data_IF_587658174733
#
_entry.id   IF_587658174733
#
_cell.length_a   1.000
_cell.length_b   1.000
_cell.length_c   1.000
_cell.angle_alpha   90.00
_cell.angle_beta   90.00
_cell.angle_gamma   90.00
#
_symmetry.space_group_name_H-M   'P 1'
#
loop_
_entity.id
_entity.type
_entity.pdbx_description
1 polymer ?
#
# COMPACT_ATOMS: atom_id res chain seq x y z
N UNK A 1 70.12 38.90 96.16
CA UNK A 1 70.12 37.67 95.12
C UNK A 1 70.29 38.77 93.82
N UNK A 2 71.62 38.84 93.08
CA UNK A 2 72.50 37.94 93.52
C UNK A 2 72.57 36.47 92.59
N UNK A 3 73.44 35.66 91.69
CA UNK A 3 73.94 36.63 90.90
C UNK A 3 74.64 35.40 90.47
N UNK A 4 74.96 34.72 88.65
CA UNK A 4 76.09 34.42 88.06
C UNK A 4 76.21 32.95 88.42
N UNK A 5 75.58 32.25 87.10
CA UNK A 5 77.01 31.73 86.11
C UNK A 5 76.30 31.46 84.85
N UNK A 6 77.20 32.14 83.86
CA UNK A 6 78.28 32.63 83.60
C UNK A 6 79.55 31.33 83.79
N UNK A 7 79.99 30.92 82.59
CA UNK A 7 80.66 30.39 81.71
C UNK A 7 80.07 30.14 80.25
N UNK A 8 81.17 31.24 79.11
CA UNK A 8 82.43 31.38 78.81
C UNK A 8 83.05 29.99 78.41
N UNK A 9 83.65 30.24 77.10
CA UNK A 9 84.44 28.79 76.51
C UNK A 9 83.43 28.51 75.35
N UNK A 10 83.79 29.07 74.35
CA UNK A 10 84.61 29.36 73.42
C UNK A 10 85.60 27.75 73.07
N UNK A 11 86.21 27.73 71.84
CA UNK A 11 87.19 27.51 70.79
C UNK A 11 86.51 25.76 70.66
N UNK A 12 86.03 25.75 69.19
CA UNK A 12 86.07 24.37 68.84
C UNK A 12 85.48 24.19 66.94
N UNK A 13 86.10 24.59 66.54
CA UNK A 13 85.92 25.04 64.78
C UNK A 13 84.13 23.68 64.44
N UNK A 14 83.61 24.42 63.96
CA UNK A 14 83.36 24.46 61.95
C UNK A 14 81.79 24.71 61.96
N UNK A 15 82.01 25.62 61.00
CA UNK A 15 80.98 25.99 60.18
C UNK A 15 79.68 26.79 60.45
N UNK A 16 79.99 28.41 60.15
CA UNK A 16 79.18 29.41 60.45
C UNK A 16 78.05 29.17 59.46
N UNK A 17 78.44 28.60 58.21
CA UNK A 17 77.44 28.10 57.21
C UNK A 17 76.54 26.75 57.50
N UNK A 18 76.44 26.49 58.62
CA UNK A 18 76.08 25.28 59.00
C UNK A 18 75.63 25.25 59.97
N UNK A 19 73.74 24.89 60.28
CA UNK A 19 73.26 24.71 61.88
C UNK A 19 73.69 23.74 62.16
N UNK A 20 73.11 23.98 63.69
CA UNK A 20 73.65 23.10 64.37
C UNK A 20 73.29 21.76 64.32
N UNK A 21 73.35 20.69 64.11
CA UNK A 21 73.18 19.18 64.36
C UNK A 21 72.17 18.88 64.64
N UNK A 22 71.61 19.58 65.99
CA UNK A 22 70.08 19.13 66.63
C UNK A 22 69.04 19.62 65.66
N UNK A 23 68.98 20.59 64.99
CA UNK A 23 68.16 21.50 64.03
C UNK A 23 67.96 20.82 62.91
N UNK A 24 69.64 20.14 62.39
CA UNK A 24 69.22 19.19 61.40
C UNK A 24 68.54 17.85 61.22
N UNK A 25 68.52 17.28 62.70
CA UNK A 25 67.74 16.45 63.03
C UNK A 25 66.71 16.05 62.74
N UNK A 26 66.02 17.56 63.90
CA UNK A 26 64.58 17.92 64.42
C UNK A 26 64.12 18.19 62.78
N UNK A 27 64.86 19.10 62.47
CA UNK A 27 64.34 19.46 60.99
C UNK A 27 63.77 18.60 59.55
N UNK A 28 65.11 17.11 59.48
CA UNK A 28 64.99 16.26 58.87
C UNK A 28 63.56 15.35 59.12
N UNK A 29 63.69 14.98 60.74
CA UNK A 29 62.62 14.28 60.98
C UNK A 29 60.86 14.91 60.71
N UNK A 30 60.60 15.90 60.81
CA UNK A 30 59.30 17.16 60.14
C UNK A 30 59.78 17.01 58.81
N UNK A 31 60.56 17.22 57.91
CA UNK A 31 60.68 17.04 56.54
C UNK A 31 59.73 15.72 56.08
N UNK A 32 60.55 14.23 56.51
CA UNK A 32 59.97 13.25 56.45
C UNK A 32 58.49 12.72 56.55
N UNK A 33 58.32 13.62 58.40
CA UNK A 33 57.20 13.42 58.49
C UNK A 33 56.01 13.93 57.71
N UNK A 34 55.77 15.57 57.23
CA UNK A 34 55.37 15.71 55.87
C UNK A 34 55.53 15.22 54.85
N UNK A 35 56.32 14.66 54.21
CA UNK A 35 56.85 13.98 53.18
C UNK A 35 56.07 12.58 52.92
N UNK A 36 55.82 12.01 53.90
CA UNK A 36 54.82 10.97 54.10
C UNK A 36 53.45 11.35 54.50
N UNK A 37 53.25 12.15 55.09
CA UNK A 37 52.08 12.48 54.73
C UNK A 37 51.50 13.44 53.57
N UNK A 38 52.26 14.18 52.87
CA UNK A 38 51.74 14.35 51.62
C UNK A 38 51.88 13.12 50.42
N UNK A 39 52.54 12.22 50.71
CA UNK A 39 53.12 11.02 49.33
C UNK A 39 51.74 9.91 50.04
N UNK A 40 51.24 10.30 51.26
CA UNK A 40 50.18 9.49 51.23
C UNK A 40 48.54 9.64 51.11
N UNK A 41 48.72 10.56 51.22
CA UNK A 41 47.25 11.48 50.99
C UNK A 41 47.13 12.63 49.56
N UNK A 42 47.93 13.54 49.33
CA UNK A 42 48.08 14.49 48.17
C UNK A 42 48.24 13.58 46.95
N UNK A 43 49.55 12.77 46.73
CA UNK A 43 50.08 11.96 45.86
C UNK A 43 48.45 11.34 45.30
N UNK A 44 47.56 10.53 45.74
CA UNK A 44 46.75 9.64 45.53
C UNK A 44 45.76 10.24 44.94
N UNK A 45 45.05 11.15 46.07
CA UNK A 45 44.11 12.37 45.67
C UNK A 45 44.50 13.15 44.18
N UNK A 46 45.32 13.44 43.95
CA UNK A 46 45.78 14.11 42.12
C UNK A 46 45.96 12.83 41.19
N UNK A 47 46.04 11.81 41.53
CA UNK A 47 45.84 9.94 40.22
C UNK A 47 44.32 10.27 40.28
N UNK A 48 43.98 9.84 41.54
CA UNK A 48 42.09 9.99 41.32
C UNK A 48 41.72 10.86 40.52
N UNK A 49 42.29 11.91 40.60
CA UNK A 49 41.31 12.79 40.13
C UNK A 49 41.31 13.00 38.12
N UNK A 50 42.79 12.50 38.27
CA UNK A 50 43.50 12.77 36.36
C UNK A 50 42.90 11.61 36.20
N UNK A 51 43.10 9.77 37.12
CA UNK A 51 41.97 9.24 36.46
C UNK A 51 41.02 8.97 35.87
N UNK A 52 40.15 10.02 37.05
CA UNK A 52 38.67 10.11 36.66
C UNK A 52 38.09 10.90 35.46
N UNK A 53 39.18 12.07 35.18
CA UNK A 53 39.47 12.88 33.82
C UNK A 53 39.47 11.63 33.10
N UNK A 54 40.32 10.88 33.04
CA UNK A 54 40.33 10.32 31.60
C UNK A 54 39.88 9.23 30.88
N UNK A 55 39.19 8.67 32.67
CA UNK A 55 38.03 7.53 32.60
C UNK A 55 36.91 8.53 31.71
N UNK A 56 36.12 9.98 32.20
CA UNK A 56 35.39 10.26 31.56
C UNK A 56 35.59 11.34 30.25
N UNK A 57 36.54 11.21 29.88
CA UNK A 57 36.50 11.98 28.64
C UNK A 57 36.71 10.46 27.75
N UNK A 58 37.82 9.31 27.70
CA UNK A 58 37.70 8.09 26.96
C UNK A 58 36.10 7.44 26.73
N UNK A 59 35.54 6.94 28.13
CA UNK A 59 33.97 6.77 28.22
C UNK A 59 33.54 7.57 27.37
N UNK A 60 33.71 9.45 27.20
CA UNK A 60 32.56 10.43 26.19
C UNK A 60 32.93 9.78 25.26
N UNK A 61 34.79 9.47 24.85
CA UNK A 61 34.95 9.48 23.08
C UNK A 61 33.96 7.72 22.87
N UNK A 62 34.26 6.78 23.57
CA UNK A 62 33.66 5.50 22.93
C UNK A 62 32.46 5.58 22.78
N UNK A 63 31.21 6.57 24.04
CA UNK A 63 30.52 6.63 23.82
C UNK A 63 29.57 7.12 22.82
N UNK A 64 30.08 8.42 22.23
CA UNK A 64 29.82 8.85 20.95
C UNK A 64 30.62 8.42 19.77
N UNK A 65 31.42 7.59 20.00
CA UNK A 65 31.64 6.51 18.42
C UNK A 65 30.54 5.48 18.30
N UNK A 66 30.27 5.26 19.33
CA UNK A 66 29.51 3.85 19.55
C UNK A 66 28.12 4.68 19.28
N UNK A 67 27.31 5.89 19.66
CA UNK A 67 26.62 6.34 19.08
C UNK A 67 26.16 7.11 17.64
N UNK A 68 27.16 6.97 16.93
CA UNK A 68 27.68 7.53 15.87
C UNK A 68 27.24 5.69 14.94
N UNK A 69 27.98 5.60 15.12
CA UNK A 69 27.79 3.69 14.76
C UNK A 69 26.36 3.02 14.67
N UNK A 70 25.69 3.65 15.91
CA UNK A 70 24.30 3.06 15.92
C UNK A 70 23.73 3.87 14.97
N UNK A 71 23.64 5.15 14.86
CA UNK A 71 23.14 5.90 14.28
C UNK A 71 23.23 5.85 12.49
N UNK A 72 24.90 5.41 12.42
CA UNK A 72 24.85 5.35 10.58
C UNK A 72 24.06 3.89 10.60
N UNK A 73 24.48 3.41 11.52
CA UNK A 73 23.41 1.78 11.16
C UNK A 73 21.81 1.65 10.68
N UNK A 74 21.32 2.75 11.99
CA UNK A 74 20.02 2.88 11.68
C UNK A 74 19.83 3.49 10.15
N UNK A 75 20.20 4.34 9.92
CA UNK A 75 20.32 5.11 8.69
C UNK A 75 20.59 4.22 7.58
N UNK A 76 21.23 2.92 7.55
CA UNK A 76 21.39 2.51 6.58
C UNK A 76 20.24 1.46 6.58
N UNK A 77 19.71 1.04 7.71
CA UNK A 77 18.49 0.20 7.93
C UNK A 77 17.55 0.97 7.20
N UNK A 78 17.11 2.16 7.82
CA UNK A 78 16.16 2.80 7.09
C UNK A 78 15.93 3.27 6.07
N UNK A 79 17.32 3.53 5.12
CA UNK A 79 17.42 3.65 3.69
C UNK A 79 16.82 2.40 3.04
N UNK A 80 17.01 0.92 3.69
CA UNK A 80 17.13 0.20 2.91
C UNK A 80 15.47 -0.14 3.20
N UNK A 81 14.57 -0.22 4.18
CA UNK A 81 13.62 0.11 4.46
C UNK A 81 12.54 0.86 3.43
N UNK A 82 12.88 2.05 3.33
CA UNK A 82 12.58 2.86 2.64
C UNK A 82 12.31 2.56 0.67
N UNK A 83 14.04 1.77 0.44
CA UNK A 83 14.05 1.15 -0.77
C UNK A 83 13.03 0.64 -1.06
N UNK A 84 13.16 -0.99 -0.04
CA UNK A 84 12.12 -2.01 -0.42
C UNK A 84 10.78 -1.46 -0.66
N UNK A 85 10.30 -0.47 0.74
CA UNK A 85 8.84 0.14 0.32
C UNK A 85 8.26 0.59 -1.13
N UNK A 86 9.25 1.49 -1.37
CA UNK A 86 9.23 1.85 -3.13
C UNK A 86 9.26 0.94 -3.56
N UNK A 87 10.06 -0.38 -3.41
CA UNK A 87 9.86 -1.81 -4.76
C UNK A 87 8.65 -2.11 -4.32
N UNK A 88 8.14 -2.40 -3.38
CA UNK A 88 6.69 -2.86 -3.02
C UNK A 88 5.95 -2.05 -3.67
N UNK A 89 6.08 -1.21 -3.61
CA UNK A 89 4.71 0.01 -4.15
C UNK A 89 4.62 -0.26 -5.83
N UNK A 90 5.93 -0.21 -6.30
CA UNK A 90 5.96 -0.07 -7.96
C UNK A 90 5.89 -1.20 -8.33
N UNK A 91 5.67 -2.76 -6.94
CA UNK A 91 5.46 -4.06 -7.91
C UNK A 91 3.78 -4.15 -7.69
N UNK A 92 3.40 -3.24 -6.66
CA UNK A 92 1.42 -3.41 -6.34
C UNK A 92 1.11 -2.78 -7.93
N UNK A 93 1.78 -1.59 -8.05
CA UNK A 93 1.03 -0.30 -8.79
C UNK A 93 1.29 -1.18 -10.13
N UNK A 94 2.41 -2.00 -10.51
CA UNK A 94 2.26 -2.81 -11.95
C UNK A 94 1.22 -4.16 -11.97
N UNK A 95 1.25 -4.52 -10.75
CA UNK A 95 0.11 -5.89 -10.85
C UNK A 95 -1.35 -5.41 -10.62
N UNK A 96 -1.63 -4.18 -10.17
CA UNK A 96 -2.94 -3.34 -10.24
C UNK A 96 -2.72 -2.93 -11.71
N UNK A 97 -2.33 -2.84 -12.43
CA UNK A 97 -2.32 -2.19 -13.97
C UNK A 97 -2.41 -3.13 -14.75
N UNK A 98 -1.89 -4.40 -14.27
CA UNK A 98 -2.02 -5.81 -15.17
C UNK A 98 -3.09 -6.23 -14.87
N UNK A 99 -3.71 -6.72 -13.94
CA UNK A 99 -4.86 -6.62 -13.35
C UNK A 99 -6.50 -5.75 -13.92
N UNK A 100 -6.38 -4.80 -13.93
CA UNK A 100 -6.99 -3.80 -14.80
C UNK A 100 -6.89 -4.44 -16.18
N UNK A 101 -5.92 -4.06 -16.58
CA UNK A 101 -5.91 -4.70 -18.24
C UNK A 101 -6.43 -5.84 -18.52
N UNK A 102 -6.49 -6.80 -17.71
CA UNK A 102 -7.06 -8.25 -17.72
C UNK A 102 -8.42 -8.11 -17.59
N UNK A 103 -9.39 -7.53 -16.24
CA UNK A 103 -10.30 -7.15 -15.78
C UNK A 103 -11.24 -6.27 -17.07
N UNK A 104 -11.10 -5.46 -17.66
CA UNK A 104 -11.19 -4.17 -18.29
C UNK A 104 -11.40 -5.53 -20.26
N UNK A 105 -10.58 -6.18 -20.74
CA UNK A 105 -10.34 -7.32 -21.45
C UNK A 105 -11.70 -8.73 -21.14
N UNK A 106 -11.62 -8.80 -20.33
CA UNK A 106 -12.97 -9.55 -19.49
C UNK A 106 -14.12 -8.93 -19.50
N UNK A 107 -14.34 -8.13 -18.96
CA UNK A 107 -15.90 -7.38 -18.85
C UNK A 107 -16.18 -6.93 -20.72
N UNK A 108 -15.11 -6.57 -21.57
CA UNK A 108 -15.56 -6.64 -23.13
C UNK A 108 -15.59 -7.47 -23.39
N UNK A 109 -14.89 -8.59 -23.42
CA UNK A 109 -15.32 -10.29 -24.19
C UNK A 109 -16.90 -10.29 -23.84
N UNK A 110 -17.18 -10.04 -22.45
CA UNK A 110 -18.59 -10.75 -21.62
C UNK A 110 -19.20 -9.73 -22.32
N UNK A 111 -19.19 -8.14 -22.49
CA UNK A 111 -20.20 -7.48 -22.88
C UNK A 111 -20.67 -7.59 -24.39
N UNK A 112 -19.67 -7.98 -25.13
CA UNK A 112 -19.25 -8.36 -26.82
C UNK A 112 -20.61 -9.68 -26.69
N UNK A 113 -20.21 -11.03 -25.81
CA UNK A 113 -21.06 -12.37 -25.99
C UNK A 113 -22.25 -11.55 -25.06
N UNK A 114 -22.59 -10.81 -24.47
CA UNK A 114 -24.02 -10.74 -24.03
C UNK A 114 -24.83 -9.70 -25.54
N UNK A 115 -24.40 -9.01 -25.99
CA UNK A 115 -24.37 -8.05 -26.77
C UNK A 115 -24.72 -9.03 -28.00
N UNK A 116 -24.03 -10.01 -28.39
CA UNK A 116 -24.37 -11.31 -29.23
C UNK A 116 -25.72 -11.96 -29.35
N UNK A 117 -25.55 -12.32 -27.88
CA UNK A 117 -27.18 -12.70 -27.50
C UNK A 117 -28.42 -11.80 -27.58
N UNK A 118 -28.09 -10.48 -27.46
CA UNK A 118 -29.54 -9.57 -27.49
C UNK A 118 -29.48 -9.77 -28.81
N UNK A 119 -28.41 -9.61 -29.74
CA UNK A 119 -28.81 -9.43 -31.14
C UNK A 119 -29.72 -10.99 -31.84
N UNK A 120 -29.30 -12.07 -31.61
CA UNK A 120 -29.58 -13.32 -31.92
C UNK A 120 -30.84 -13.58 -31.33
N UNK A 121 -31.41 -13.13 -30.14
CA UNK A 121 -32.78 -12.98 -29.97
C UNK A 121 -33.09 -11.77 -30.44
N UNK A 122 -33.06 -10.61 -30.96
CA UNK A 122 -34.07 -9.82 -31.59
C UNK A 122 -34.47 -9.98 -33.06
N UNK A 123 -33.17 -10.65 -33.28
CA UNK A 123 -33.05 -11.23 -34.95
C UNK A 123 -34.32 -12.45 -35.09
N UNK A 124 -34.46 -13.20 -34.12
CA UNK A 124 -35.22 -14.08 -33.85
C UNK A 124 -36.90 -13.57 -33.63
N UNK A 125 -37.23 -12.71 -33.14
CA UNK A 125 -37.76 -11.88 -32.42
C UNK A 125 -38.45 -11.41 -33.62
N UNK A 126 -38.13 -10.99 -34.59
CA UNK A 126 -38.33 -10.10 -35.49
C UNK A 126 -38.82 -11.11 -36.66
N UNK A 127 -38.16 -12.29 -36.47
CA UNK A 127 -38.78 -13.47 -37.74
C UNK A 127 -39.87 -13.65 -37.56
N UNK A 128 -39.94 -14.28 -35.99
CA UNK A 128 -41.39 -14.32 -35.85
C UNK A 128 -42.51 -13.47 -36.09
N UNK A 129 -42.68 -12.03 -35.57
CA UNK A 129 -43.22 -11.03 -36.09
C UNK A 129 -43.42 -10.83 -37.33
N UNK A 130 -42.51 -11.18 -37.77
CA UNK A 130 -42.61 -10.88 -39.93
C UNK A 130 -43.77 -11.93 -40.37
N UNK A 131 -43.64 -13.43 -39.72
CA UNK A 131 -44.41 -14.38 -39.76
C UNK A 131 -45.77 -14.08 -39.46
N UNK A 132 -45.75 -13.04 -38.40
CA UNK A 132 -47.04 -13.02 -37.64
C UNK A 132 -47.96 -11.96 -38.64
N UNK A 133 -46.90 -10.83 -38.79
CA UNK A 133 -47.41 -9.54 -40.15
C UNK A 133 -48.04 -10.08 -41.33
N UNK A 134 -47.03 -10.86 -41.84
CA UNK A 134 -47.41 -11.82 -43.20
C UNK A 134 -48.96 -12.45 -42.88
N UNK A 135 -48.91 -13.06 -41.97
CA UNK A 135 -50.50 -14.31 -41.55
C UNK A 135 -51.60 -13.26 -41.46
N UNK A 136 -51.42 -12.46 -40.79
CA UNK A 136 -52.47 -11.24 -40.34
C UNK A 136 -52.56 -10.37 -41.43
N UNK A 137 -51.53 -10.07 -42.66
CA UNK A 137 -52.11 -9.37 -43.89
C UNK A 137 -52.74 -10.36 -45.03
N UNK A 138 -52.51 -11.92 -44.90
CA UNK A 138 -53.63 -12.51 -45.64
C UNK A 138 -54.80 -12.58 -44.86
N UNK A 139 -54.86 -12.98 -44.02
CA UNK A 139 -56.05 -12.81 -43.50
C UNK A 139 -56.90 -11.28 -44.04
N UNK A 140 -56.53 -10.35 -43.85
CA UNK A 140 -56.73 -8.99 -44.13
C UNK A 140 -57.11 -8.83 -45.65
N UNK A 141 -56.63 -9.65 -46.32
CA UNK A 141 -56.95 -9.40 -48.14
C UNK A 141 -57.66 -10.44 -48.65
N UNK A 142 -57.94 -12.04 -47.52
CA UNK A 142 -58.57 -12.98 -47.52
C UNK A 142 -60.43 -12.01 -47.09
N UNK A 143 -60.30 -11.78 -46.32
CA UNK A 143 -61.16 -10.34 -45.74
C UNK A 143 -62.17 -9.39 -47.15
N UNK A 144 -60.75 -8.78 -47.69
CA UNK A 144 -60.84 -7.75 -48.64
C UNK A 144 -61.80 -8.73 -49.66
N UNK A 145 -61.23 -10.10 -50.50
CA UNK A 145 -61.25 -10.18 -51.21
C UNK A 145 -62.59 -11.34 -51.30
N UNK A 146 -63.15 -11.44 -50.25
CA UNK A 146 -64.67 -12.00 -50.17
C UNK A 146 -66.03 -10.88 -50.26
N UNK A 147 -65.03 -9.74 -49.54
CA UNK A 147 -66.38 -8.82 -49.61
C UNK A 147 -66.52 -8.10 -50.76
N UNK A 148 -65.56 -8.06 -51.58
CA UNK A 148 -65.37 -7.84 -53.14
C UNK A 148 -66.09 -9.11 -54.40
N UNK A 149 -66.08 -10.16 -53.80
CA UNK A 149 -67.03 -11.71 -54.23
C UNK A 149 -68.56 -11.22 -53.61
N UNK A 150 -68.77 -11.27 -52.56
CA UNK A 150 -70.03 -10.52 -52.12
C UNK A 150 -70.70 -9.37 -52.73
N UNK A 151 -69.83 -8.05 -53.04
CA UNK A 151 -70.66 -7.10 -53.63
C UNK A 151 -70.11 -7.72 -55.27
N UNK A 152 -69.57 -8.30 -55.67
CA UNK A 152 -69.68 -9.05 -57.27
C UNK A 152 -71.11 -9.79 -57.46
N UNK A 153 -71.06 -11.07 -56.71
CA UNK A 153 -72.31 -11.88 -56.70
C UNK A 153 -73.52 -11.13 -56.35
N UNK A 154 -73.33 -9.81 -55.41
CA UNK A 154 -74.79 -9.52 -54.92
C UNK A 154 -75.25 -8.67 -56.46
N UNK A 155 -74.46 -7.70 -56.80
CA UNK A 155 -74.29 -7.23 -58.23
C UNK A 155 -75.21 -8.44 -59.02
N UNK A 156 -74.63 -9.38 -59.32
CA UNK A 156 -74.54 -10.49 -60.69
C UNK A 156 -76.24 -11.26 -60.19
N UNK A 157 -76.44 -11.42 -58.84
CA UNK A 157 -77.88 -11.57 -58.73
C UNK A 157 -78.64 -10.82 -58.78
N UNK A 158 -78.79 -8.94 -59.15
CA UNK A 158 -79.45 -7.99 -59.27
C UNK A 158 -80.35 -8.31 -60.85
N UNK A 159 -79.61 -9.26 -61.29
CA UNK A 159 -80.10 -9.73 -63.01
C UNK A 159 -81.07 -10.82 -63.01
N UNK A 160 -81.91 -11.26 -63.49
CA UNK A 160 -83.15 -12.18 -62.95
C UNK A 160 -82.68 -13.76 -63.76
N UNK A 161 -82.58 -13.13 -65.32
CA UNK A 161 -81.61 -14.33 -65.93
C UNK A 161 -80.86 -14.59 -65.17
N UNK A 162 -79.67 -14.19 -64.80
CA UNK A 162 -78.42 -15.11 -64.23
C UNK A 162 -79.06 -16.04 -62.95
N UNK A 163 -79.38 -15.20 -61.74
CA UNK A 163 -80.28 -16.01 -60.83
C UNK A 163 -80.47 -17.50 -61.28
N UNK A 164 -81.40 -17.67 -62.05
CA UNK A 164 -82.55 -18.51 -62.59
C UNK A 164 -81.34 -19.24 -63.19
N UNK A 165 -80.44 -19.34 -63.89
CA UNK A 165 -79.39 -20.00 -65.06
C UNK A 165 -78.82 -20.84 -63.57
N UNK A 166 -78.14 -19.96 -62.34
CA UNK A 166 -77.45 -20.77 -61.40
C UNK A 166 -78.18 -21.38 -60.88
N UNK A 167 -79.45 -21.39 -60.37
CA UNK A 167 -80.52 -22.29 -59.58
C UNK A 167 -80.72 -23.62 -60.54
N UNK A 168 -80.81 -23.47 -61.55
CA UNK A 168 -81.17 -25.07 -62.96
C UNK A 168 -79.74 -25.60 -62.45
N UNK A 169 -78.83 -25.00 -62.85
CA UNK A 169 -77.11 -25.28 -62.33
C UNK A 169 -77.40 -26.38 -61.27
N UNK A 170 -77.39 -25.82 -60.18
CA UNK A 170 -77.25 -26.42 -59.36
C UNK A 170 -78.30 -27.65 -58.86
N UNK A 171 -79.54 -27.58 -59.57
CA UNK A 171 -80.77 -28.61 -59.39
C UNK A 171 -79.94 -29.58 -60.45
N UNK A 172 -79.55 -29.32 -61.44
CA UNK A 172 -79.03 -30.22 -62.38
C UNK A 172 -77.28 -30.38 -61.76
N UNK A 173 -76.61 -29.96 -60.92
CA UNK A 173 -75.56 -30.44 -60.56
C UNK A 173 -76.17 -32.06 -59.03
N UNK A 174 -77.41 -31.37 -58.24
CA UNK A 174 -77.82 -32.31 -57.29
C UNK A 174 -78.58 -33.34 -58.03
N UNK A 175 -79.16 -33.81 -58.95
CA UNK A 175 -79.43 -34.75 -59.87
C UNK A 175 -78.38 -35.73 -60.01
N UNK A 176 -77.08 -35.03 -60.75
CA UNK A 176 -76.08 -35.83 -60.86
C UNK A 176 -75.43 -36.74 -59.87
N UNK A 177 -75.58 -35.75 -58.36
CA UNK A 177 -74.82 -36.35 -57.22
C UNK A 177 -75.75 -37.22 -56.80
N UNK A 178 -77.37 -37.37 -57.00
CA UNK A 178 -77.72 -38.67 -56.76
C UNK A 178 -78.28 -39.45 -57.79
N UNK A 179 -78.06 -39.31 -58.92
CA UNK A 179 -77.67 -40.48 -60.11
C UNK A 179 -76.83 -41.30 -59.83
N UNK A 180 -75.77 -41.22 -58.76
CA UNK A 180 -74.60 -42.17 -58.86
C UNK A 180 -75.11 -42.98 -57.33
#
# INVERSE_FOLDING_TARGET
MNWILAAEGAEGGSNVLLPPTYELVIGTIAFFTIFFLLSKFALPNIRKTLEARTEAIEGGIAKAEKLQQEAATTLSQYRQNLAEAKSEAAKIRSSAESERATLINEARNEAQKAAQVVTQQANAQIEVEKTKAVNELRLDVSNLALGLAEKIVGASLSDDAKAKAVIDQFIKDLESVKGK
#
